data_IF_785612642227
#
_entry.id   IF_785612642227
#
_cell.length_a   1.000
_cell.length_b   1.000
_cell.length_c   1.000
_cell.angle_alpha   90.00
_cell.angle_beta   90.00
_cell.angle_gamma   90.00
#
_symmetry.space_group_name_H-M   'P 1'
#
loop_
_entity.id
_entity.type
_entity.pdbx_description
1 polymer ?
#
# COMPACT_ATOMS: atom_id res chain seq x y z
N UNK A 1 -0.80 -8.30 -8.89
CA UNK A 1 0.29 -9.32 -8.67
C UNK A 1 0.16 -10.69 -9.04
N UNK A 2 0.28 -11.10 -10.20
CA UNK A 2 0.39 -12.69 -10.30
C UNK A 2 1.20 -13.22 -8.94
N UNK A 3 0.92 -14.81 -9.40
CA UNK A 3 2.34 -15.66 -8.75
C UNK A 3 3.61 -15.38 -8.78
N UNK A 4 4.52 -14.93 -9.90
CA UNK A 4 5.44 -14.08 -10.00
C UNK A 4 5.96 -12.88 -10.17
N UNK A 5 5.18 -12.38 -9.02
CA UNK A 5 5.56 -11.05 -8.44
C UNK A 5 5.62 -10.82 -7.13
N UNK A 6 6.55 -9.59 -6.12
CA UNK A 6 6.59 -9.25 -4.96
C UNK A 6 6.30 -7.84 -4.51
N UNK A 7 5.78 -7.73 -3.61
CA UNK A 7 5.53 -5.87 -3.52
C UNK A 7 6.26 -5.74 -2.01
N UNK A 8 7.27 -4.88 -1.97
CA UNK A 8 8.20 -4.53 -0.84
C UNK A 8 7.53 -3.00 -0.58
N UNK A 9 7.30 -2.66 0.65
CA UNK A 9 7.20 -1.33 1.55
C UNK A 9 7.86 -1.72 2.68
N UNK A 10 8.06 -0.28 2.46
CA UNK A 10 9.31 -0.05 3.45
C UNK A 10 9.12 1.54 3.88
N UNK A 11 9.36 1.82 5.30
CA UNK A 11 9.26 3.23 5.82
C UNK A 11 10.25 3.01 6.50
N UNK A 12 10.62 5.26 6.00
CA UNK A 12 11.73 5.30 7.07
C UNK A 12 11.56 6.75 7.60
N UNK A 13 12.43 7.11 8.65
CA UNK A 13 12.21 8.68 9.05
C UNK A 13 12.35 9.73 8.41
N UNK A 14 13.97 9.52 7.56
CA UNK A 14 14.23 10.66 7.28
C UNK A 14 14.37 10.01 5.38
N UNK A 15 13.56 10.94 4.22
CA UNK A 15 13.70 11.05 2.97
C UNK A 15 15.07 9.79 2.41
N UNK A 16 16.07 11.19 2.72
CA UNK A 16 17.62 10.67 2.31
C UNK A 16 17.79 9.26 2.94
N UNK A 17 17.42 8.16 4.04
CA UNK A 17 17.04 7.08 4.01
C UNK A 17 16.28 6.02 3.10
N UNK A 18 15.30 6.57 2.72
CA UNK A 18 14.68 5.69 1.55
C UNK A 18 15.22 5.61 0.19
N UNK A 19 15.69 7.05 -0.06
CA UNK A 19 16.90 7.23 -1.35
C UNK A 19 17.69 6.12 -1.72
N UNK A 20 18.89 6.35 -0.24
CA UNK A 20 19.76 4.85 0.05
C UNK A 20 19.10 3.21 -0.06
N UNK A 21 18.06 3.42 0.60
CA UNK A 21 17.23 2.11 0.81
C UNK A 21 16.73 1.50 -0.82
N UNK A 22 16.24 2.26 -1.32
CA UNK A 22 15.98 1.85 -2.78
C UNK A 22 16.98 1.80 -3.68
N UNK A 23 17.97 2.62 -3.52
CA UNK A 23 19.75 2.07 -4.09
C UNK A 23 19.97 0.88 -4.46
N UNK A 24 20.27 0.60 -2.97
CA UNK A 24 20.99 -0.43 -2.33
C UNK A 24 20.06 -1.49 -2.76
N UNK A 25 18.62 -1.79 -2.63
CA UNK A 25 17.72 -2.77 -3.19
C UNK A 25 18.25 -3.53 -4.18
N UNK A 26 17.87 -2.23 -5.39
CA UNK A 26 17.89 -2.47 -6.76
C UNK A 26 19.60 -2.79 -7.01
N UNK A 27 20.59 -2.76 -6.73
CA UNK A 27 21.82 -3.06 -6.70
C UNK A 27 21.79 -4.79 -6.14
N UNK A 28 20.84 -4.96 -5.03
CA UNK A 28 20.98 -6.28 -5.04
C UNK A 28 20.43 -7.31 -5.59
N UNK A 29 19.18 -6.59 -5.93
CA UNK A 29 17.92 -7.75 -6.73
C UNK A 29 18.97 -8.03 -8.42
N UNK A 30 19.65 -6.72 -8.90
CA UNK A 30 20.05 -6.80 -10.21
C UNK A 30 21.58 -7.81 -9.98
N UNK A 31 22.13 -8.17 -8.47
CA UNK A 31 23.13 -8.72 -8.23
C UNK A 31 22.94 -10.19 -8.67
N UNK A 32 21.92 -10.41 -7.13
CA UNK A 32 21.54 -11.89 -6.73
C UNK A 32 19.97 -12.23 -7.33
N UNK A 33 19.04 -11.47 -8.26
CA UNK A 33 18.14 -11.71 -8.75
C UNK A 33 17.80 -11.82 -10.05
N UNK A 34 19.08 -11.05 -10.97
CA UNK A 34 18.66 -10.62 -12.62
C UNK A 34 18.07 -11.71 -12.92
N UNK A 35 18.65 -12.94 -13.33
CA UNK A 35 18.26 -13.95 -14.39
C UNK A 35 16.56 -13.69 -13.72
N UNK A 36 16.01 -13.46 -12.80
CA UNK A 36 14.72 -14.02 -12.45
C UNK A 36 13.78 -12.80 -12.25
N UNK A 37 14.30 -11.65 -12.10
CA UNK A 37 13.33 -10.72 -11.83
C UNK A 37 13.40 -9.55 -13.44
N UNK A 38 12.32 -9.97 -14.17
CA UNK A 38 12.32 -9.54 -15.49
C UNK A 38 11.73 -7.66 -15.44
N UNK A 39 11.35 -7.70 -14.05
CA UNK A 39 11.93 -5.83 -14.01
C UNK A 39 11.19 -5.31 -12.51
N UNK A 40 11.48 -4.03 -12.40
CA UNK A 40 11.63 -3.63 -10.86
C UNK A 40 11.31 -2.17 -11.20
N UNK A 41 10.31 -1.74 -10.36
CA UNK A 41 9.84 -0.31 -9.90
C UNK A 41 10.31 0.00 -8.56
N UNK A 42 10.83 1.28 -8.54
CA UNK A 42 10.98 2.08 -7.18
C UNK A 42 10.18 3.36 -7.33
N UNK A 43 9.52 3.24 -5.83
CA UNK A 43 8.51 4.51 -5.84
C UNK A 43 9.16 4.96 -4.31
N UNK A 44 9.20 6.48 -4.12
CA UNK A 44 9.35 6.91 -3.11
C UNK A 44 8.44 8.57 -3.11
N UNK A 45 8.16 8.20 -1.29
CA UNK A 45 6.95 9.72 -1.38
C UNK A 45 7.22 9.67 0.30
N UNK A 46 5.88 10.62 0.59
CA UNK A 46 5.56 10.38 1.67
C UNK A 46 4.35 10.13 2.00
N UNK A 47 4.12 9.61 3.35
CA UNK A 47 3.03 9.11 4.12
C UNK A 47 1.90 10.15 4.63
N UNK A 48 0.84 10.41 3.72
CA UNK A 48 -0.06 11.16 3.95
C UNK A 48 -0.77 10.73 4.98
N UNK A 49 -1.30 9.40 5.12
CA UNK A 49 -2.85 9.03 6.13
C UNK A 49 -2.11 7.58 6.53
N UNK A 50 -2.23 7.82 7.67
CA UNK A 50 -1.90 6.20 8.27
C UNK A 50 -3.26 5.73 9.65
N UNK A 51 -3.70 4.71 9.54
CA UNK A 51 -4.46 4.06 10.35
C UNK A 51 -4.39 2.65 11.25
N UNK A 52 -4.02 2.33 12.70
CA UNK A 52 -4.29 1.12 12.80
C UNK A 52 -2.67 1.10 13.08
N UNK A 53 -2.25 -0.11 13.80
CA UNK A 53 -0.61 0.20 13.66
C UNK A 53 -0.09 -1.51 14.09
N UNK A 54 1.03 -2.35 13.34
CA UNK A 54 1.17 -3.49 13.58
C UNK A 54 2.09 -3.55 14.65
N UNK A 55 0.99 -4.59 15.05
CA UNK A 55 1.89 -5.23 16.58
C UNK A 55 2.57 -6.48 16.25
N UNK A 56 3.97 -6.23 16.75
CA UNK A 56 4.48 -7.55 17.06
C UNK A 56 3.96 -9.17 16.94
N UNK A 57 3.38 -8.84 18.03
CA UNK A 57 2.19 -10.37 18.62
C UNK A 57 1.10 -10.51 17.79
N UNK A 58 0.58 -9.76 16.88
CA UNK A 58 -0.54 -9.83 15.83
C UNK A 58 0.01 -8.92 14.46
N UNK A 59 0.59 -9.72 13.48
CA UNK A 59 1.22 -9.55 12.02
C UNK A 59 0.10 -9.88 11.20
N UNK A 60 -0.82 -8.79 10.11
CA UNK A 60 -1.19 -9.16 9.12
C UNK A 60 -0.60 -10.14 8.22
N UNK A 61 -1.54 -11.59 7.73
CA UNK A 61 -1.74 -12.11 6.82
C UNK A 61 -1.55 -11.90 5.59
N UNK A 62 -2.56 -11.19 4.91
CA UNK A 62 -2.58 -10.87 3.87
C UNK A 62 -2.56 -9.16 3.49
N UNK A 63 -2.28 -8.79 2.47
CA UNK A 63 -2.45 -7.43 2.23
C UNK A 63 -3.01 -6.87 0.90
N UNK A 64 -3.54 -5.85 0.82
CA UNK A 64 -4.19 -4.49 -0.60
C UNK A 64 -3.45 -4.09 -0.69
N UNK A 65 -2.48 -3.88 -2.22
CA UNK A 65 -1.94 -2.91 -2.29
C UNK A 65 -2.60 -2.04 -3.69
N UNK A 66 -2.78 -0.70 -3.57
CA UNK A 66 -3.28 -0.25 -5.04
C UNK A 66 -2.26 1.23 -5.01
N UNK A 67 -2.24 0.70 -6.51
CA UNK A 67 -1.44 2.15 -7.17
C UNK A 67 -2.07 3.03 -8.07
N UNK A 68 -2.20 4.16 -7.55
CA UNK A 68 -3.57 4.97 -8.20
C UNK A 68 -2.33 6.06 -9.21
N UNK A 69 -3.00 6.49 -10.28
CA UNK A 69 -2.47 7.70 -11.17
C UNK A 69 -4.02 8.30 -10.93
N UNK A 70 -3.76 9.65 -9.97
CA UNK A 70 -4.92 10.86 -10.38
C UNK A 70 -5.33 11.30 -11.63
N UNK A 71 -6.26 11.77 -11.91
CA UNK A 71 -6.77 13.00 -12.98
C UNK A 71 -5.62 13.90 -12.36
N UNK A 72 -5.49 14.95 -13.58
CA UNK A 72 -5.21 16.11 -13.77
C UNK A 72 -6.42 17.33 -12.76
N UNK A 73 -6.10 17.55 -11.92
CA UNK A 73 -7.30 18.98 -11.13
C UNK A 73 -7.91 18.28 -9.96
N UNK A 74 -7.29 16.99 -9.83
CA UNK A 74 -8.28 16.16 -8.72
C UNK A 74 -8.25 16.73 -7.24
N UNK A 75 -8.77 17.02 -6.30
CA UNK A 75 -9.09 17.26 -5.13
C UNK A 75 -8.40 16.66 -4.46
N UNK A 76 -7.48 17.08 -3.51
CA UNK A 76 -7.01 16.34 -2.17
C UNK A 76 -8.29 15.53 -1.53
N UNK A 77 -8.04 14.17 -1.53
CA UNK A 77 -9.24 13.67 -0.80
C UNK A 77 -8.67 13.24 0.64
N UNK A 78 -7.09 13.55 1.24
CA UNK A 78 -7.32 13.10 2.34
C UNK A 78 -8.03 13.13 3.40
N UNK A 79 -9.10 14.29 3.40
CA UNK A 79 -9.67 14.57 4.68
C UNK A 79 -10.81 14.12 4.60
N UNK A 80 -11.06 13.47 3.90
CA UNK A 80 -12.51 12.58 3.37
C UNK A 80 -12.41 11.11 3.56
N UNK A 81 -10.82 10.84 3.12
CA UNK A 81 -10.72 9.73 3.48
C UNK A 81 -10.66 9.39 4.62
N UNK A 82 -10.25 10.27 5.70
CA UNK A 82 -9.59 9.80 7.23
C UNK A 82 -10.86 10.42 7.91
N UNK A 83 -11.94 10.91 7.46
CA UNK A 83 -13.58 11.09 7.92
C UNK A 83 -14.80 9.98 7.48
N UNK A 84 -14.38 9.56 6.48
CA UNK A 84 -15.47 8.89 5.79
C UNK A 84 -15.40 7.26 5.62
N UNK A 85 -14.26 7.14 4.91
CA UNK A 85 -13.46 6.02 4.59
C UNK A 85 -12.82 5.28 5.90
N UNK A 86 -12.12 5.21 6.34
CA UNK A 86 -11.40 5.23 7.72
C UNK A 86 -12.15 4.55 9.03
N UNK A 87 -12.77 5.18 9.18
CA UNK A 87 -14.33 4.92 10.18
C UNK A 87 -15.15 3.79 9.69
N UNK A 88 -15.01 3.33 8.36
CA UNK A 88 -16.26 2.06 7.80
C UNK A 88 -14.81 0.85 7.77
N UNK A 89 -13.35 1.30 7.22
CA UNK A 89 -12.42 0.42 8.04
C UNK A 89 -12.07 -0.28 9.54
N UNK A 90 -11.97 0.31 10.09
CA UNK A 90 -12.05 0.02 11.42
C UNK A 90 -13.20 -0.66 11.72
N UNK A 91 -14.54 -0.92 11.20
CA UNK A 91 -15.18 -1.66 11.52
C UNK A 91 -15.34 -2.99 10.95
N UNK A 92 -14.38 -2.93 9.77
CA UNK A 92 -14.04 -4.06 8.76
C UNK A 92 -13.68 -5.53 9.76
N UNK A 93 -14.03 -6.66 10.03
CA UNK A 93 -13.31 -7.89 10.43
C UNK A 93 -12.05 -7.60 10.42
N UNK A 94 -11.39 -8.37 10.85
CA UNK A 94 -9.45 -8.37 10.72
C UNK A 94 -9.24 -7.65 10.14
N UNK A 95 -9.63 -5.94 10.11
CA UNK A 95 -8.21 -4.89 9.84
C UNK A 95 -7.15 -4.55 10.30
N UNK A 96 -6.35 -4.45 10.36
CA UNK A 96 -5.16 -4.41 10.97
C UNK A 96 -4.67 -3.01 10.68
N UNK A 97 -4.18 -2.44 9.64
CA UNK A 97 -3.82 -1.18 9.32
C UNK A 97 -4.01 -1.00 7.62
N UNK A 98 -3.60 0.57 7.43
CA UNK A 98 -3.88 1.13 5.95
C UNK A 98 -2.82 2.28 6.21
N UNK A 99 -2.39 2.45 5.41
CA UNK A 99 -1.66 3.44 4.53
C UNK A 99 -1.44 4.36 3.45
N UNK A 100 -1.67 5.37 3.34
CA UNK A 100 -1.39 5.70 2.13
C UNK A 100 -0.39 6.60 1.78
N UNK A 101 0.18 6.42 0.79
CA UNK A 101 1.75 7.23 0.65
C UNK A 101 1.38 8.29 -1.09
N UNK A 102 1.94 9.26 -1.04
CA UNK A 102 2.19 10.12 -2.22
C UNK A 102 3.48 9.96 -3.03
N UNK A 103 3.66 9.50 -4.13
CA UNK A 103 4.63 9.51 -4.46
C UNK A 103 5.02 10.48 -5.75
N UNK A 104 6.77 10.86 -5.31
CA UNK A 104 7.01 11.76 -6.01
C UNK A 104 6.87 12.30 -7.81
N UNK A 105 6.54 11.18 -8.28
CA UNK A 105 5.46 10.78 -9.47
C UNK A 105 4.14 11.22 -9.65
N UNK A 106 3.74 11.74 -8.80
CA UNK A 106 2.15 12.20 -8.45
C UNK A 106 1.15 11.00 -8.05
N UNK A 107 1.79 9.69 -7.77
CA UNK A 107 0.53 8.71 -7.95
C UNK A 107 0.44 8.89 -6.46
N UNK A 108 -0.88 8.16 -5.81
CA UNK A 108 -1.12 7.48 -4.45
C UNK A 108 -1.00 6.03 -4.18
N UNK A 109 -0.50 5.44 -3.51
CA UNK A 109 -0.06 4.14 -3.10
C UNK A 109 -0.93 3.99 -1.86
N UNK A 110 -1.77 3.16 -2.19
CA UNK A 110 -2.42 2.20 -0.37
C UNK A 110 -2.25 1.37 -0.43
N UNK A 111 -1.92 0.66 0.94
CA UNK A 111 -1.63 -0.41 1.72
C UNK A 111 -2.90 -0.35 2.65
N UNK A 112 -3.70 -1.70 2.57
CA UNK A 112 -4.40 -2.39 3.47
C UNK A 112 -4.05 -3.41 4.09
N UNK A 113 -3.89 -3.94 5.50
CA UNK A 113 -3.45 -5.08 5.69
C UNK A 113 -4.71 -5.67 6.66
N UNK A 114 -4.64 -7.27 6.52
CA UNK A 114 -5.74 -7.87 6.99
C UNK A 114 -5.25 -9.30 7.48
N UNK A 115 -6.07 -9.81 8.34
CA UNK A 115 -5.71 -11.19 9.30
C UNK A 115 -5.75 -12.16 8.66
N UNK A 116 -6.88 -12.22 7.71
CA UNK A 116 -6.99 -13.03 5.98
C UNK A 116 -7.44 -12.50 4.82
N UNK A 117 -7.43 -13.54 3.94
CA UNK A 117 -7.73 -12.99 2.64
C UNK A 117 -9.56 -13.05 2.68
N UNK A 118 -9.99 -13.97 3.20
CA UNK A 118 -11.57 -13.58 3.05
C UNK A 118 -12.30 -12.22 3.86
N UNK A 119 -11.41 -12.19 4.84
CA UNK A 119 -11.29 -10.44 5.43
C UNK A 119 -11.60 -9.36 4.61
N UNK A 120 -9.95 -9.40 3.74
CA UNK A 120 -9.70 -8.20 2.72
C UNK A 120 -10.82 -7.86 1.61
N UNK A 121 -11.20 -9.40 1.22
CA UNK A 121 -12.41 -9.77 0.31
C UNK A 121 -13.81 -9.06 0.49
N UNK A 122 -13.99 -9.44 1.94
CA UNK A 122 -15.39 -8.57 2.45
C UNK A 122 -14.97 -7.69 2.56
N UNK A 123 -14.12 -6.63 2.96
CA UNK A 123 -13.70 -5.55 3.40
C UNK A 123 -13.92 -4.63 1.64
N UNK A 124 -13.17 -5.30 0.74
CA UNK A 124 -13.19 -4.85 -0.63
C UNK A 124 -14.72 -4.76 -1.00
N UNK A 125 -15.39 -5.87 -0.70
CA UNK A 125 -16.79 -5.83 -1.17
C UNK A 125 -17.68 -5.02 -0.49
N UNK A 126 -17.49 -4.29 0.78
CA UNK A 126 -18.25 -3.85 1.69
C UNK A 126 -18.22 -2.28 1.49
N UNK A 127 -16.73 -2.07 1.18
CA UNK A 127 -16.25 -0.39 0.78
C UNK A 127 -16.61 0.09 -0.50
N UNK A 128 -16.90 -0.56 -1.54
CA UNK A 128 -16.49 -0.77 -3.29
C UNK A 128 -17.27 0.67 -3.12
N UNK A 129 -19.06 0.55 -3.22
CA UNK A 129 -19.97 1.33 -3.36
C UNK A 129 -18.78 2.93 -2.70
N UNK A 130 -18.49 3.08 -1.46
CA UNK A 130 -18.22 4.71 -0.97
C UNK A 130 -16.91 4.60 -2.09
N UNK A 131 -15.98 4.00 -2.57
CA UNK A 131 -14.63 4.09 -3.41
C UNK A 131 -15.54 4.57 -4.66
N UNK A 132 -16.57 3.30 -5.30
CA UNK A 132 -16.92 4.32 -6.47
C UNK A 132 -17.73 5.82 -6.63
N UNK A 133 -18.18 5.72 -5.59
CA UNK A 133 -18.96 6.90 -5.55
C UNK A 133 -17.77 8.58 -4.97
N UNK A 134 -16.84 8.54 -4.15
CA UNK A 134 -15.57 9.32 -4.00
C UNK A 134 -13.87 9.26 -4.39
N UNK A 135 -13.45 8.08 -4.97
CA UNK A 135 -12.27 7.77 -5.39
C UNK A 135 -12.15 7.85 -7.04
N UNK A 136 -13.37 6.78 -7.51
CA UNK A 136 -12.94 6.45 -8.99
C UNK A 136 -13.35 7.44 -9.72
N UNK A 137 -14.14 8.71 -9.25
CA UNK A 137 -13.80 10.22 -10.05
C UNK A 137 -13.04 10.70 -10.86
N UNK A 138 -12.43 10.53 -9.57
CA UNK A 138 -10.33 10.96 -9.51
C UNK A 138 -9.50 10.22 -10.16
N UNK A 139 -9.91 9.23 -10.18
CA UNK A 139 -8.33 7.86 -10.45
C UNK A 139 -8.50 7.94 -12.22
N UNK A 140 -8.11 7.88 -12.38
CA UNK A 140 -7.30 7.76 -14.13
C UNK A 140 -7.17 6.25 -14.58
N UNK A 141 -5.66 5.86 -13.91
CA UNK A 141 -5.57 4.53 -13.86
C UNK A 141 -5.28 3.89 -12.62
N UNK A 142 -5.18 2.31 -12.09
CA UNK A 142 -5.65 1.96 -11.33
C UNK A 142 -4.63 0.32 -11.14
N UNK A 143 -3.71 0.07 -10.51
CA UNK A 143 -3.33 -0.98 -10.54
C UNK A 143 -3.40 -1.37 -8.99
N UNK A 144 -3.98 -2.65 -8.99
CA UNK A 144 -4.50 -3.36 -7.81
C UNK A 144 -3.39 -4.51 -7.40
N UNK A 145 -3.03 -4.87 -6.46
CA UNK A 145 -2.29 -5.67 -5.93
C UNK A 145 -2.67 -6.69 -4.59
N UNK A 146 -2.66 -7.90 -4.57
CA UNK A 146 -3.28 -8.72 -3.17
C UNK A 146 -2.37 -10.10 -2.77
N UNK A 147 -1.84 -10.34 -1.78
CA UNK A 147 -1.06 -11.55 -1.26
C UNK A 147 -0.86 -11.52 -0.19
N UNK A 148 -0.36 -12.63 0.22
CA UNK A 148 0.35 -13.03 1.26
C UNK A 148 1.12 -12.16 2.06
N UNK A 149 1.30 -11.70 3.64
CA UNK A 149 2.18 -10.83 4.17
C UNK A 149 2.82 -11.41 4.43
N UNK A 150 4.49 -11.42 3.67
CA UNK A 150 5.90 -12.03 4.54
C UNK A 150 6.16 -10.64 5.66
N UNK A 151 6.87 -11.01 7.17
CA UNK A 151 7.26 -9.87 8.01
C UNK A 151 9.13 -9.83 8.14
N UNK A 152 9.94 -8.95 7.68
CA UNK A 152 10.87 -8.75 8.82
C UNK A 152 11.03 -7.29 9.88
N UNK A 153 10.76 -8.18 10.79
CA UNK A 153 10.56 -6.87 11.95
C UNK A 153 12.31 -6.71 12.31
N UNK A 154 12.77 -5.38 12.24
CA UNK A 154 14.18 -4.99 13.03
C UNK A 154 13.69 -4.97 14.63
N UNK A 155 14.69 -5.95 15.14
CA UNK A 155 15.07 -5.80 16.48
C UNK A 155 15.42 -5.07 16.97
N UNK A 156 14.90 -4.57 17.71
CA UNK A 156 14.35 -3.26 18.93
C UNK A 156 16.34 -3.23 19.72
#
# INVERSE_FOLDING_TARGET
TGPDSFISLSGWEARHQAEQAAEMLSAWVTENMGPTVVSMENRIGEVILERGRFLPDKLPRYGMVRVQTLKAGSPDLTDKVREEFLPQMDRQPGFNAYVAIRTDDGKVITYGSYDYKGDAERAAASLRPWAEEHIAPHVEHMDMHAGEVAWALRKG
#
